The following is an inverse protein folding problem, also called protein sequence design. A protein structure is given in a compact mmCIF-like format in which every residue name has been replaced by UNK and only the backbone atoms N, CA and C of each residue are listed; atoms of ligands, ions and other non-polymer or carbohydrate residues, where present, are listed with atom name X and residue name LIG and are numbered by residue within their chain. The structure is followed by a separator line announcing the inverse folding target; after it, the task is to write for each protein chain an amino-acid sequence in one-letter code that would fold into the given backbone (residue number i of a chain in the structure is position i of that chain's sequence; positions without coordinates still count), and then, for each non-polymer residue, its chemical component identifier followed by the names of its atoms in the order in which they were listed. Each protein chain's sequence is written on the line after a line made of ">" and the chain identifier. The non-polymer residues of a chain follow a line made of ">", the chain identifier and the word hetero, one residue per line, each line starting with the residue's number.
data_IF_802211058757
#
_entry.id   IF_802211058757
#
_cell.length_a   1.000
_cell.length_b   1.000
_cell.length_c   1.000
_cell.angle_alpha   90.00
_cell.angle_beta   90.00
_cell.angle_gamma   90.00
#
_symmetry.space_group_name_H-M   'P 1'
#
loop_
_entity.id
_entity.type
_entity.pdbx_description
1 polymer ?
#
# COMPACT_ATOMS: atom_id res chain seq x y z
N UNK A 1 32.66 39.17 11.91
CA UNK A 1 30.78 39.56 11.29
C UNK A 1 30.79 38.60 10.75
N UNK A 2 31.47 37.81 9.51
CA UNK A 2 31.20 37.14 8.32
C UNK A 2 31.13 35.49 8.82
N UNK A 3 31.73 35.21 9.51
CA UNK A 3 31.50 33.71 9.96
C UNK A 3 30.28 33.67 10.98
N UNK A 4 29.41 34.21 11.51
CA UNK A 4 28.19 34.04 12.27
C UNK A 4 27.28 33.93 11.03
N UNK A 5 27.03 34.82 10.25
CA UNK A 5 26.49 34.95 9.21
C UNK A 5 26.37 34.09 8.31
N UNK A 6 27.90 32.86 7.88
CA UNK A 6 27.45 32.06 7.05
C UNK A 6 27.03 30.97 8.17
N UNK A 7 26.89 30.73 9.47
CA UNK A 7 26.73 29.88 9.90
C UNK A 7 25.08 29.92 10.24
N UNK A 8 24.81 31.00 10.75
CA UNK A 8 23.34 31.37 10.58
C UNK A 8 22.85 30.81 9.01
N UNK A 9 22.86 30.96 8.32
CA UNK A 9 22.56 30.31 6.42
C UNK A 9 22.29 29.44 6.44
N UNK A 10 23.78 28.60 6.87
CA UNK A 10 23.72 27.15 6.93
C UNK A 10 22.97 26.37 7.75
N UNK A 11 22.58 26.89 8.97
CA UNK A 11 21.67 26.59 10.06
C UNK A 11 20.00 26.39 8.92
N UNK A 12 19.92 27.58 8.81
CA UNK A 12 18.53 27.93 7.73
C UNK A 12 18.16 26.60 6.57
N UNK A 13 19.53 26.91 5.66
CA UNK A 13 19.81 26.18 4.34
C UNK A 13 19.18 24.51 4.97
N UNK A 14 20.11 24.05 5.85
CA UNK A 14 20.24 22.56 6.43
C UNK A 14 18.54 22.54 7.46
N UNK A 15 17.37 23.23 7.96
CA UNK A 15 16.28 23.26 8.42
C UNK A 15 15.31 23.03 6.94
N UNK A 16 15.52 23.88 5.74
CA UNK A 16 14.80 24.11 4.87
C UNK A 16 14.81 22.64 4.37
N UNK A 17 15.73 22.07 3.77
CA UNK A 17 16.06 20.70 3.49
C UNK A 17 15.64 19.25 4.03
N UNK A 18 15.71 19.84 5.55
CA UNK A 18 14.92 18.55 6.42
C UNK A 18 13.37 18.62 6.40
N UNK A 19 12.67 20.01 5.92
CA UNK A 19 11.14 20.20 5.64
C UNK A 19 10.89 19.42 4.22
N UNK A 20 12.03 18.80 3.38
CA UNK A 20 11.06 18.48 2.13
C UNK A 20 11.60 17.10 2.14
N UNK A 21 11.83 16.08 3.00
CA UNK A 21 11.39 15.11 3.09
C UNK A 21 10.38 14.69 2.75
N UNK A 22 9.35 14.52 2.13
CA UNK A 22 8.11 14.25 1.88
C UNK A 22 7.88 12.59 1.91
N UNK A 23 7.16 11.88 2.52
CA UNK A 23 7.17 10.60 2.29
C UNK A 23 6.76 9.88 1.17
N UNK A 24 7.13 9.56 0.50
CA UNK A 24 6.77 9.15 -0.91
C UNK A 24 6.02 7.74 -0.29
N UNK A 25 4.68 7.63 -0.66
CA UNK A 25 4.28 6.51 -0.26
C UNK A 25 3.88 5.87 -1.91
N UNK A 26 4.20 4.30 -1.86
CA UNK A 26 3.16 3.85 -2.87
C UNK A 26 2.42 3.31 -2.63
N UNK A 27 0.90 4.04 -3.33
CA UNK A 27 -0.05 3.78 -3.29
C UNK A 27 -0.38 2.89 -4.47
N UNK A 28 -1.97 2.13 -4.29
CA UNK A 28 -1.83 1.29 -5.27
C UNK A 28 -2.62 2.26 -6.57
N UNK A 29 -2.26 1.77 -7.75
CA UNK A 29 -2.55 2.44 -8.86
C UNK A 29 -3.79 2.29 -9.28
N UNK A 30 -4.79 3.64 -9.52
CA UNK A 30 -6.12 3.12 -9.89
C UNK A 30 -6.82 2.68 -11.26
N UNK A 31 -5.36 3.03 -12.05
CA UNK A 31 -5.52 2.21 -13.64
C UNK A 31 -5.31 1.21 -13.54
N UNK A 32 -4.55 0.03 -13.07
CA UNK A 32 -4.38 -1.23 -13.05
C UNK A 32 -5.40 -2.11 -12.32
N UNK A 33 -6.07 -1.50 -11.88
CA UNK A 33 -7.40 -2.43 -11.13
C UNK A 33 -8.04 -2.74 -11.72
N UNK A 34 -8.88 -1.67 -12.98
CA UNK A 34 -9.54 -2.32 -14.41
C UNK A 34 -9.21 -3.30 -15.37
N UNK A 35 -7.71 -2.88 -15.69
CA UNK A 35 -6.95 -4.18 -15.88
C UNK A 35 -7.02 -5.55 -15.47
N UNK A 36 -6.90 -5.61 -14.14
CA UNK A 36 -6.94 -6.81 -13.32
C UNK A 36 -7.83 -7.74 -13.44
N UNK A 37 -8.84 -6.49 -12.97
CA UNK A 37 -10.46 -7.21 -13.17
C UNK A 37 -10.98 -8.41 -14.49
N UNK A 38 -10.57 -7.62 -15.68
CA UNK A 38 -10.87 -7.52 -16.62
C UNK A 38 -10.16 -8.80 -17.32
N UNK A 39 -8.88 -8.97 -17.20
CA UNK A 39 -8.17 -10.09 -17.42
C UNK A 39 -7.96 -11.28 -16.25
N UNK A 40 -8.23 -11.50 -14.95
CA UNK A 40 -8.37 -12.18 -14.18
C UNK A 40 -9.76 -13.07 -13.71
N UNK A 41 -10.82 -12.03 -14.18
CA UNK A 41 -12.19 -11.92 -13.49
C UNK A 41 -13.21 -11.94 -14.17
N UNK A 42 -13.09 -11.11 -15.65
CA UNK A 42 -13.69 -10.96 -16.92
C UNK A 42 -15.47 -10.23 -16.22
N UNK A 43 -16.42 -10.74 -16.83
CA UNK A 43 -17.54 -10.39 -16.52
C UNK A 43 -18.34 -10.66 -15.35
N UNK A 44 -17.45 -10.67 -14.34
CA UNK A 44 -17.84 -11.68 -12.95
C UNK A 44 -18.55 -10.61 -12.47
N UNK A 45 -19.80 -10.68 -11.76
CA UNK A 45 -19.84 -9.94 -10.53
C UNK A 45 -18.41 -9.66 -9.07
N UNK A 46 -18.52 -8.18 -9.09
CA UNK A 46 -17.30 -8.23 -7.69
C UNK A 46 -18.02 -7.36 -6.84
N UNK A 47 -17.94 -7.97 -5.22
CA UNK A 47 -18.49 -7.03 -4.31
C UNK A 47 -17.27 -6.45 -3.63
N UNK A 48 -16.76 -5.38 -2.86
CA UNK A 48 -16.53 -4.96 -1.66
C UNK A 48 -17.72 -5.49 -0.36
N UNK A 49 -16.45 -6.44 0.61
CA UNK A 49 -17.27 -6.82 1.59
C UNK A 49 -16.16 -6.76 2.51
N UNK A 50 -17.06 -6.48 4.29
CA UNK A 50 -16.48 -6.70 5.42
C UNK A 50 -15.64 -7.63 6.16
N UNK A 51 -16.66 -9.10 6.04
CA UNK A 51 -16.20 -10.11 6.35
C UNK A 51 -14.95 -11.05 5.80
N UNK A 52 -14.37 -10.22 5.03
CA UNK A 52 -13.44 -10.61 4.59
C UNK A 52 -11.74 -9.76 5.05
N UNK A 53 -10.84 -9.63 5.92
CA UNK A 53 -9.68 -8.82 6.21
C UNK A 53 -8.56 -9.27 5.97
N UNK A 54 -8.28 -8.19 5.58
CA UNK A 54 -6.40 -8.29 5.19
C UNK A 54 -5.74 -7.57 6.34
N UNK A 55 -4.41 -8.36 7.18
CA UNK A 55 -3.49 -7.85 7.84
C UNK A 55 -2.74 -8.39 7.40
N UNK A 56 -1.61 -6.63 6.90
CA UNK A 56 -0.04 -6.65 6.82
C UNK A 56 0.65 -6.07 7.45
N UNK A 57 2.16 -5.60 7.46
CA UNK A 57 2.69 -4.58 8.05
C UNK A 57 2.45 -3.21 6.98
N UNK A 58 2.21 -2.32 7.56
CA UNK A 58 2.16 -0.82 6.59
C UNK A 58 3.09 -0.82 5.89
N UNK A 59 4.68 -0.94 5.80
CA UNK A 59 5.80 -1.06 4.81
C UNK A 59 6.74 -2.61 5.57
N UNK A 60 7.47 -3.28 4.34
CA UNK A 60 8.34 -4.37 4.06
C UNK A 60 10.14 -3.80 4.05
N UNK A 61 10.96 -4.00 4.34
CA UNK A 61 12.04 -4.01 3.94
C UNK A 61 12.40 -4.33 2.77
N UNK A 62 13.29 -3.81 1.79
CA UNK A 62 13.49 -4.20 0.34
C UNK A 62 14.09 -5.69 0.99
N UNK A 63 13.67 -6.38 -0.40
CA UNK A 63 13.82 -7.92 -0.21
C UNK A 63 13.18 -9.01 1.03
N UNK A 64 12.71 -8.26 1.77
CA UNK A 64 12.49 -9.08 3.14
C UNK A 64 10.92 -9.89 3.10
N UNK A 65 10.64 -11.07 3.69
CA UNK A 65 9.64 -11.71 3.92
C UNK A 65 8.60 -11.10 4.25
N UNK A 66 7.23 -10.76 3.98
CA UNK A 66 6.55 -10.15 4.63
C UNK A 66 5.17 -10.91 4.67
N UNK A 67 4.80 -10.98 6.46
CA UNK A 67 3.91 -11.81 6.70
C UNK A 67 2.34 -10.72 6.29
N UNK A 68 1.63 -11.80 5.63
CA UNK A 68 0.52 -11.55 5.55
C UNK A 68 -0.81 -12.42 6.04
N UNK A 69 -1.78 -12.11 6.65
CA UNK A 69 -2.51 -12.83 7.46
C UNK A 69 -4.27 -12.52 7.12
N UNK A 70 -4.62 -13.37 6.65
CA UNK A 70 -6.14 -13.51 5.96
C UNK A 70 -7.17 -14.19 6.96
N UNK A 71 -8.04 -13.67 6.89
CA UNK A 71 -9.55 -13.78 8.33
C UNK A 71 -10.55 -13.66 7.52
N UNK A 72 -11.38 -14.36 8.11
CA UNK A 72 -13.12 -14.68 7.67
C UNK A 72 -13.82 -14.61 8.28
N UNK A 73 -14.55 -13.95 8.61
CA UNK A 73 -15.88 -13.93 9.59
C UNK A 73 -17.18 -15.20 8.46
N UNK A 74 -17.09 -15.92 9.28
CA UNK A 74 -18.11 -16.88 8.77
C UNK A 74 -19.70 -16.32 9.28
N UNK A 75 -19.94 -15.67 10.42
CA UNK A 75 -20.77 -15.63 10.80
C UNK A 75 -21.51 -14.13 9.96
N UNK A 76 -20.47 -13.15 9.97
CA UNK A 76 -21.18 -11.82 9.38
C UNK A 76 -21.18 -12.55 7.70
N UNK A 77 -20.68 -13.32 7.00
CA UNK A 77 -20.95 -13.64 5.72
C UNK A 77 -22.18 -14.63 5.15
N UNK A 78 -22.60 -14.76 6.25
CA UNK A 78 -24.30 -14.94 5.72
C UNK A 78 -24.64 -16.67 4.73
N UNK A 79 -23.42 -17.15 5.07
CA UNK A 79 -23.67 -18.73 4.01
C UNK A 79 -22.78 -18.33 3.02
N UNK A 80 -22.03 -17.82 2.68
CA UNK A 80 -20.87 -17.39 1.63
C UNK A 80 -20.07 -18.94 1.93
N UNK A 81 -19.82 -19.38 0.76
CA UNK A 81 -18.47 -20.48 1.37
C UNK A 81 -17.41 -20.05 0.04
N UNK A 82 -16.08 -20.05 0.61
CA UNK A 82 -15.03 -20.02 0.08
C UNK A 82 -14.62 -20.60 -0.36
N UNK A 83 -14.55 -20.64 -1.99
CA UNK A 83 -13.64 -21.88 -2.48
C UNK A 83 -12.34 -21.74 -3.12
N UNK A 84 -12.37 -20.41 -3.48
CA UNK A 84 -10.39 -20.18 -4.16
C UNK A 84 -10.48 -18.16 -3.42
N UNK A 85 -9.07 -18.43 -3.13
CA UNK A 85 -8.70 -16.92 -2.66
C UNK A 85 -7.81 -16.85 -3.57
N UNK A 86 -7.39 -15.42 -4.10
CA UNK A 86 -6.64 -14.68 -4.79
C UNK A 86 -6.35 -13.66 -4.60
N UNK A 87 -4.87 -13.40 -4.40
CA UNK A 87 -4.12 -12.68 -3.95
C UNK A 87 -3.43 -11.95 -4.99
N UNK A 88 -3.64 -10.74 -5.02
CA UNK A 88 -2.87 -9.64 -6.44
C UNK A 88 -2.05 -8.42 -5.90
N UNK A 89 -0.70 -8.36 -6.64
CA UNK A 89 -0.41 -7.38 -6.41
C UNK A 89 0.09 -6.62 -7.09
N UNK A 90 -0.54 -5.49 -7.20
CA UNK A 90 -0.90 -4.84 -8.25
C UNK A 90 0.02 -4.11 -9.24
N UNK A 91 1.43 -3.78 -8.17
CA UNK A 91 2.32 -3.46 -8.88
C UNK A 91 3.63 -4.37 -9.12
N UNK A 92 3.73 -5.82 -8.90
CA UNK A 92 4.30 -6.69 -9.22
C UNK A 92 4.45 -7.05 -10.61
N UNK A 93 5.26 -6.95 -11.24
CA UNK A 93 5.24 -8.05 -12.94
C UNK A 93 5.03 -9.13 -12.36
N UNK A 94 3.91 -9.65 -13.79
CA UNK A 94 3.34 -11.02 -13.71
C UNK A 94 3.70 -12.11 -14.69
#
# INVERSE_FOLDING_TARGET
>A
MKFNKLFFTASISASLLLGMTSIAQAEADPKLWPVVKEAFFAKRDIQEVEFIKIDAPRRAESGAQVPVTFSYDKAAANGVDIKKIYVLVDANPI
#
